data_IF_968132220914
#
_entry.id   IF_968132220914
#
_cell.length_a   1.000
_cell.length_b   1.000
_cell.length_c   1.000
_cell.angle_alpha   90.00
_cell.angle_beta   90.00
_cell.angle_gamma   90.00
#
_symmetry.space_group_name_H-M   'P 1'
#
loop_
_entity.id
_entity.type
_entity.pdbx_description
1 polymer ?
#
# COMPACT_ATOMS: atom_id res chain seq x y z
N UNK A 1 7.00 -12.20 3.32
CA UNK A 1 6.04 -11.22 4.21
C UNK A 1 6.54 -9.62 3.12
N UNK A 2 6.33 -8.85 2.38
CA UNK A 2 7.25 -7.21 1.83
C UNK A 2 6.23 -5.97 2.52
N UNK A 3 6.75 -5.02 2.82
CA UNK A 3 6.00 -3.88 3.02
C UNK A 3 5.94 -2.90 1.84
N UNK A 4 4.86 -2.45 0.81
CA UNK A 4 5.13 -1.88 -0.16
C UNK A 4 4.47 -0.37 0.06
N UNK A 5 4.84 0.79 -0.34
CA UNK A 5 3.91 1.94 -0.42
C UNK A 5 2.45 1.74 -1.34
N UNK A 6 1.46 2.24 -0.84
CA UNK A 6 0.35 2.08 -1.52
C UNK A 6 0.54 2.92 -2.84
N UNK A 7 1.10 3.99 -3.17
CA UNK A 7 1.38 4.59 -4.21
C UNK A 7 2.48 4.08 -5.34
N UNK A 8 3.00 3.10 -4.79
CA UNK A 8 4.06 2.26 -5.75
C UNK A 8 3.55 0.70 -6.14
N UNK A 9 2.35 0.52 -5.51
CA UNK A 9 1.65 -1.08 -5.83
C UNK A 9 1.65 -1.04 -7.07
N UNK A 10 1.11 -0.48 -8.08
CA UNK A 10 0.85 -0.15 -9.60
C UNK A 10 1.66 -0.50 -10.27
N UNK A 11 2.95 1.12 -9.91
CA UNK A 11 4.56 0.34 -10.20
C UNK A 11 4.96 -1.19 -10.03
N UNK A 12 4.94 -1.41 -8.98
CA UNK A 12 5.72 -2.91 -8.70
C UNK A 12 4.49 -4.10 -9.16
N UNK A 13 3.61 -3.86 -9.66
CA UNK A 13 2.33 -4.77 -9.95
C UNK A 13 1.47 -5.52 -9.46
N UNK A 14 1.22 -5.08 -8.29
CA UNK A 14 1.06 -6.09 -6.87
C UNK A 14 -0.51 -5.73 -7.06
N UNK A 15 -1.04 -7.20 -7.08
CA UNK A 15 -2.26 -6.85 -6.97
C UNK A 15 -3.36 -7.03 -5.64
N UNK A 16 -3.90 -6.69 -5.52
CA UNK A 16 -5.63 -6.23 -4.27
C UNK A 16 -5.25 -8.25 -3.53
N UNK A 17 -5.46 -9.08 -3.97
CA UNK A 17 -4.93 -10.08 -3.73
C UNK A 17 -4.35 -10.74 -2.97
N UNK A 18 -2.61 -10.10 -3.44
CA UNK A 18 -1.87 -10.15 -3.00
C UNK A 18 -1.43 -9.57 -1.71
N UNK A 19 -2.50 -8.54 -1.24
CA UNK A 19 -2.16 -7.51 0.16
C UNK A 19 -2.91 -8.23 1.34
N UNK A 20 -2.39 -8.47 1.97
CA UNK A 20 -3.13 -8.26 3.31
C UNK A 20 -4.10 -7.13 3.92
N UNK A 21 -5.34 -7.51 4.54
CA UNK A 21 -6.47 -6.38 4.82
C UNK A 21 -5.29 -5.74 6.11
N UNK A 22 -5.85 -4.46 6.42
CA UNK A 22 -4.93 -3.45 6.50
C UNK A 22 -5.36 -3.84 8.35
N UNK A 23 -6.31 -4.81 8.73
CA UNK A 23 -6.47 -5.34 10.51
C UNK A 23 -5.93 -6.01 11.19
N UNK A 24 -5.02 -7.16 9.41
CA UNK A 24 -4.64 -8.34 10.45
C UNK A 24 -3.00 -7.93 9.47
N UNK A 25 -2.47 -7.36 9.00
CA UNK A 25 -1.36 -6.26 8.27
C UNK A 25 -1.16 -6.17 9.44
N UNK A 26 -1.39 -4.61 10.11
CA UNK A 26 -1.20 -4.23 11.51
C UNK A 26 -0.39 -5.07 12.24
N UNK A 27 -1.12 -6.35 12.95
CA UNK A 27 -1.04 -7.44 13.58
C UNK A 27 0.48 -8.47 13.38
N UNK A 28 0.43 -9.23 12.26
CA UNK A 28 1.60 -9.44 11.13
C UNK A 28 2.56 -8.55 11.66
N UNK A 29 2.83 -6.90 10.98
CA UNK A 29 3.84 -6.45 10.59
C UNK A 29 3.87 -6.11 12.24
N UNK A 30 3.36 -6.15 13.54
CA UNK A 30 3.79 -5.40 15.27
C UNK A 30 4.52 -6.81 15.04
N UNK A 31 4.16 -7.96 14.91
CA UNK A 31 4.62 -9.43 15.27
C UNK A 31 5.82 -9.18 14.86
N UNK A 32 6.20 -9.19 13.38
CA UNK A 32 7.46 -9.41 12.34
C UNK A 32 8.72 -8.45 12.81
N UNK A 33 7.88 -7.28 13.25
CA UNK A 33 9.05 -6.27 13.84
C UNK A 33 8.98 -6.56 15.44
N UNK A 34 8.98 -7.53 15.84
CA UNK A 34 8.93 -7.72 17.45
C UNK A 34 9.96 -9.00 17.35
N UNK A 35 9.91 -9.42 16.24
CA UNK A 35 11.06 -10.84 15.97
C UNK A 35 12.24 -10.79 15.93
N UNK A 36 13.36 -11.31 16.52
CA UNK A 36 14.69 -10.85 15.84
C UNK A 36 15.05 -11.26 14.96
N UNK A 37 14.51 -12.68 14.23
CA UNK A 37 14.52 -12.78 12.80
C UNK A 37 13.26 -12.37 11.63
N UNK A 38 13.34 -10.78 11.42
CA UNK A 38 11.63 -10.76 10.82
C UNK A 38 11.84 -11.08 9.09
N UNK A 39 11.21 -11.69 9.03
CA UNK A 39 10.06 -12.41 7.72
C UNK A 39 9.56 -11.41 6.71
N UNK A 40 9.96 -10.07 7.11
CA UNK A 40 9.50 -8.91 6.91
C UNK A 40 10.32 -8.35 5.87
N UNK A 41 10.49 -8.19 4.84
CA UNK A 41 11.57 -7.45 3.81
C UNK A 41 10.39 -6.02 3.68
N UNK A 42 11.55 -4.80 4.34
CA UNK A 42 11.76 -3.33 4.18
C UNK A 42 12.14 -3.17 2.74
N UNK A 43 12.49 -3.05 1.66
CA UNK A 43 13.01 -2.84 0.94
C UNK A 43 12.62 -1.88 0.25
N UNK A 44 11.16 -2.27 -0.50
CA UNK A 44 9.93 -1.37 -0.89
C UNK A 44 10.18 -0.02 0.00
N UNK A 45 10.30 0.01 0.89
CA UNK A 45 9.45 0.98 1.68
C UNK A 45 10.90 1.84 2.22
N UNK A 46 12.05 1.34 2.20
CA UNK A 46 12.88 2.61 2.30
C UNK A 46 13.55 3.37 1.66
N UNK A 47 12.65 4.81 1.87
CA UNK A 47 12.98 6.15 0.99
C UNK A 47 14.86 6.35 1.02
N UNK A 48 14.79 6.95 0.18
CA UNK A 48 16.77 7.22 0.26
C UNK A 48 17.26 7.35 1.21
N UNK A 49 18.07 6.62 1.99
CA UNK A 49 18.65 6.28 3.41
C UNK A 49 18.13 6.73 4.11
N UNK A 50 17.11 6.39 4.37
CA UNK A 50 16.29 6.78 6.22
C UNK A 50 15.14 5.50 5.92
N UNK A 51 16.06 4.89 7.34
CA UNK A 51 15.34 4.06 7.85
C UNK A 51 13.75 3.96 8.66
N UNK A 52 12.54 3.74 8.11
CA UNK A 52 11.33 3.92 8.77
C UNK A 52 11.17 3.45 10.44
N UNK A 53 11.37 4.08 11.33
CA UNK A 53 11.09 3.31 13.25
C UNK A 53 10.00 2.51 12.91
N UNK A 54 9.88 1.35 13.72
CA UNK A 54 8.58 0.55 13.65
C UNK A 54 7.39 1.04 14.05
N UNK A 55 7.52 2.18 14.80
CA UNK A 55 5.90 3.16 14.74
C UNK A 55 5.78 3.83 13.51
N UNK A 56 6.44 4.14 12.69
CA UNK A 56 6.52 5.08 11.46
C UNK A 56 5.54 4.09 10.39
N UNK A 57 6.29 2.55 10.67
CA UNK A 57 5.79 1.08 9.73
C UNK A 57 4.25 0.80 10.26
N UNK A 58 4.00 0.51 11.64
CA UNK A 58 2.76 0.43 12.32
C UNK A 58 1.53 1.14 11.65
N UNK A 59 2.25 2.70 11.55
CA UNK A 59 1.53 3.82 11.47
C UNK A 59 0.40 3.78 10.18
N UNK A 60 1.74 3.49 9.08
CA UNK A 60 1.55 3.72 7.97
C UNK A 60 0.79 2.40 7.20
N UNK A 61 0.83 1.32 8.19
CA UNK A 61 -0.11 -0.21 7.88
C UNK A 61 -1.53 0.58 8.44
N UNK A 62 -1.37 1.03 9.39
CA UNK A 62 -2.94 1.27 10.07
C UNK A 62 -3.84 2.62 9.23
N UNK A 63 -2.69 3.58 8.58
CA UNK A 63 -3.62 4.47 7.50
C UNK A 63 -3.75 4.22 6.08
N UNK A 64 -3.49 2.82 5.57
CA UNK A 64 -3.54 2.43 4.29
C UNK A 64 -2.07 3.27 3.62
N UNK A 65 -1.61 3.77 3.95
CA UNK A 65 -0.19 4.64 3.36
C UNK A 65 0.59 3.57 2.79
N UNK A 66 1.42 2.16 3.71
CA UNK A 66 1.75 1.11 3.91
C UNK A 66 0.67 -0.06 3.58
N UNK A 67 1.15 -0.95 2.46
CA UNK A 67 0.88 -2.24 2.11
C UNK A 67 1.17 -3.51 2.49
N UNK A 68 0.79 -4.48 3.29
CA UNK A 68 1.60 -5.61 3.67
C UNK A 68 1.24 -7.00 2.36
N UNK A 69 2.21 -6.85 1.71
CA UNK A 69 2.05 -8.10 0.33
C UNK A 69 2.83 -9.52 0.93
N UNK A 70 1.78 -10.56 0.83
CA UNK A 70 1.86 -11.88 1.01
C UNK A 70 1.63 -12.64 0.28
N UNK A 71 1.85 -13.89 -0.41
CA UNK A 71 1.85 -14.68 -1.36
C UNK A 71 0.40 -15.59 -0.90
N UNK A 72 0.17 -15.47 0.30
CA UNK A 72 -0.96 -16.68 0.98
C UNK A 72 -1.60 -15.79 1.95
N UNK A 73 -2.41 -14.22 1.50
CA UNK A 73 -2.52 -13.51 2.63
C UNK A 73 -3.95 -14.72 2.83
N UNK A 74 -4.09 -14.39 4.67
CA UNK A 74 -5.36 -14.76 5.45
C UNK A 74 -6.84 -13.90 4.83
N UNK A 75 -6.63 -13.08 4.51
CA UNK A 75 -7.59 -11.81 3.75
C UNK A 75 -7.36 -11.15 2.86
N UNK A 76 -7.18 -11.71 1.93
CA UNK A 76 -6.80 -10.38 0.66
C UNK A 76 -7.86 -9.09 0.69
N UNK A 77 -6.98 -8.08 0.62
CA UNK A 77 -7.69 -7.00 0.19
C UNK A 77 -8.98 -7.33 -0.77
N UNK A 78 -8.59 -7.67 -1.63
CA UNK A 78 -8.82 -8.43 -2.99
C UNK A 78 -11.06 -9.39 -2.52
N UNK A 79 -10.77 -9.72 -0.68
CA UNK A 79 -11.87 -10.55 -0.10
C UNK A 79 -12.51 -8.97 0.41
N UNK A 80 -12.07 -7.52 0.15
CA UNK A 80 -12.87 -6.70 1.00
C UNK A 80 -14.17 -6.61 0.12
N UNK A 81 -15.43 -6.89 0.77
CA UNK A 81 -16.81 -6.90 0.31
C UNK A 81 -17.95 -6.07 1.14
N UNK A 82 -17.10 -5.19 2.31
CA UNK A 82 -17.69 -4.43 2.77
C UNK A 82 -16.95 -3.05 2.30
N UNK A 83 -16.31 -2.90 1.90
CA UNK A 83 -15.77 -1.36 1.12
C UNK A 83 -15.58 -0.71 1.84
N UNK A 84 -14.81 -1.50 3.06
CA UNK A 84 -14.15 -0.82 4.40
C UNK A 84 -12.66 -0.15 3.70
N UNK A 85 -11.86 -0.52 3.11
CA UNK A 85 -10.51 0.04 2.24
C UNK A 85 -10.88 0.60 1.41
N UNK A 86 -11.92 0.88 0.57
CA UNK A 86 -12.35 1.88 -0.44
C UNK A 86 -11.30 2.93 -0.57
N UNK A 87 -11.01 3.38 0.34
CA UNK A 87 -9.65 4.50 0.32
C UNK A 87 -8.42 4.01 -0.84
N UNK A 88 -8.38 2.86 -0.72
CA UNK A 88 -7.44 1.81 -0.51
C UNK A 88 -7.02 1.55 -2.55
N UNK A 89 -8.02 0.59 -2.42
CA UNK A 89 -8.85 0.12 -3.56
C UNK A 89 -8.85 0.61 -4.68
N UNK A 90 -9.64 2.08 -3.80
CA UNK A 90 -10.21 2.70 -5.07
C UNK A 90 -11.90 2.44 -5.20
N UNK A 91 -12.06 1.37 -4.85
CA UNK A 91 -13.87 0.71 -5.03
C UNK A 91 -14.62 1.60 -3.97
N UNK A 92 -14.92 2.87 -5.00
CA UNK A 92 -15.96 3.70 -4.18
C UNK A 92 -16.14 5.02 -4.43
N UNK A 93 -14.95 5.26 -4.78
CA UNK A 93 -14.60 6.59 -5.24
C UNK A 93 -15.44 7.04 -6.72
N UNK A 94 -16.37 7.66 -7.07
CA UNK A 94 -17.33 8.20 -8.20
C UNK A 94 -16.99 9.63 -7.82
N UNK A 95 -15.44 10.43 -7.87
CA UNK A 95 -15.01 11.35 -7.95
C UNK A 95 -13.81 11.73 -8.81
N UNK A 96 -14.30 11.95 -9.91
CA UNK A 96 -13.43 12.61 -10.71
C UNK A 96 -12.03 12.50 -11.07
N UNK A 97 -11.54 12.07 -11.76
CA UNK A 97 -9.97 11.99 -12.24
C UNK A 97 -10.24 13.09 -13.36
N UNK A 98 -10.08 14.28 -12.79
CA UNK A 98 -9.44 15.47 -13.59
C UNK A 98 -8.24 14.88 -13.69
N UNK A 99 -7.57 14.29 -14.70
CA UNK A 99 -6.47 14.30 -15.70
C UNK A 99 -6.20 15.95 -15.58
N UNK A 100 -5.34 16.57 -15.67
CA UNK A 100 -4.35 17.74 -15.67
C UNK A 100 -4.18 17.61 -17.27
N UNK A 101 -4.89 18.04 -18.11
CA UNK A 101 -4.93 18.42 -18.98
C UNK A 101 -3.71 19.01 -19.69
N UNK A 102 -2.52 18.39 -20.22
CA UNK A 102 -1.45 18.40 -20.48
C UNK A 102 -1.62 19.38 -22.00
N UNK A 103 -1.84 20.20 -21.99
CA UNK A 103 -0.75 21.05 -23.07
C UNK A 103 -1.10 20.50 -24.68
N UNK A 104 -1.52 21.55 -25.10
CA UNK A 104 -1.31 21.79 -26.44
C UNK A 104 -1.43 23.15 -26.70
N UNK A 105 -0.27 24.30 -26.85
CA UNK A 105 0.05 25.76 -26.79
C UNK A 105 0.45 25.55 -28.61
N UNK A 106 -0.40 25.54 -29.55
CA UNK A 106 0.17 26.03 -30.81
C UNK A 106 -0.84 27.10 -30.96
N UNK A 107 -0.29 28.35 -31.37
CA UNK A 107 -0.48 29.56 -32.17
C UNK A 107 0.08 29.49 -33.70
N UNK A 108 -0.88 29.73 -34.19
CA UNK A 108 -0.61 30.54 -35.35
C UNK A 108 -1.48 31.33 -36.32
N UNK A 109 -1.85 32.47 -36.26
CA UNK A 109 -2.12 33.58 -37.55
C UNK A 109 -3.26 32.76 -38.48
#
# INVERSE_FOLDING_TARGET
MRLIYADDREVLGVRYSEIEALFFAKFEVEDALCTPFPTLSLFDIQTYGRQLSHEEIVDGVETGDILLVEDDPFSALSQDTLNEYSRITGRGWTGSFHTPAVARLEGHV
#
